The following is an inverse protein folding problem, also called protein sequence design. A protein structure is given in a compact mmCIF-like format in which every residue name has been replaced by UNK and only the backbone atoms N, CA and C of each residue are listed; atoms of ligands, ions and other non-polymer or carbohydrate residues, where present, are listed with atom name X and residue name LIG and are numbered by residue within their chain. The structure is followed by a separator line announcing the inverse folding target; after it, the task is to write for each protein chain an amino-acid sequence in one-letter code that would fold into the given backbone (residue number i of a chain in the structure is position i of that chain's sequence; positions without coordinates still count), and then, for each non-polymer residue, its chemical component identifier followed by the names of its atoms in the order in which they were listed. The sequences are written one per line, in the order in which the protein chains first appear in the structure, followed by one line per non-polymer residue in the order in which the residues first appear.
data_IF_899608920084
#
_entry.id   IF_899608920084
#
_cell.length_a   1.000
_cell.length_b   1.000
_cell.length_c   1.000
_cell.angle_alpha   90.00
_cell.angle_beta   90.00
_cell.angle_gamma   90.00
#
_symmetry.space_group_name_H-M   'P 1'
#
loop_
_entity.id
_entity.type
_entity.pdbx_description
1 polymer ?
#
# COMPACT_ATOMS: atom_id res chain seq x y z
N UNK A 1 15.45 0.02 14.61
CA UNK A 1 14.80 0.25 15.07
C UNK A 1 13.96 1.61 14.39
N UNK A 2 14.21 1.67 14.07
CA UNK A 2 12.89 2.72 13.10
C UNK A 2 12.30 2.29 12.03
N UNK A 3 13.51 1.96 11.11
CA UNK A 3 12.91 1.97 9.71
C UNK A 3 12.54 0.89 9.15
N UNK A 4 13.14 -0.44 9.95
CA UNK A 4 12.67 -1.67 9.76
C UNK A 4 11.14 -1.76 10.76
N UNK A 5 11.33 -1.28 12.02
CA UNK A 5 9.80 -1.65 12.30
C UNK A 5 8.64 -0.87 11.73
N UNK A 6 8.99 0.38 11.24
CA UNK A 6 8.12 1.13 10.26
C UNK A 6 7.75 0.71 8.86
N UNK A 7 8.68 0.28 8.51
CA UNK A 7 8.22 -0.94 7.42
C UNK A 7 7.25 -2.36 7.86
N UNK A 8 7.50 -2.75 8.85
CA UNK A 8 6.52 -4.12 9.36
C UNK A 8 5.32 -3.13 9.61
N UNK A 9 5.20 -2.02 10.17
CA UNK A 9 3.71 -1.62 10.05
C UNK A 9 3.29 -1.52 8.96
N UNK A 10 4.10 -0.68 8.07
CA UNK A 10 3.70 0.12 6.68
C UNK A 10 2.99 -1.54 5.68
N UNK A 11 3.99 -2.43 5.59
CA UNK A 11 3.42 -3.69 5.38
C UNK A 11 2.21 -4.33 5.90
N UNK A 12 2.34 -4.54 7.43
CA UNK A 12 1.10 -5.01 7.83
C UNK A 12 0.05 -4.35 7.70
N UNK A 13 -0.42 -2.97 7.38
CA UNK A 13 -1.22 -2.34 6.85
C UNK A 13 -2.22 -2.87 6.03
N UNK A 14 -0.87 -2.80 4.70
CA UNK A 14 -1.29 -3.18 3.47
C UNK A 14 -2.03 -4.45 3.49
N UNK A 15 -1.47 -5.28 3.99
CA UNK A 15 -1.81 -6.81 4.60
C UNK A 15 -3.35 -7.03 4.81
N UNK A 16 -3.13 -6.17 5.41
CA UNK A 16 -4.78 -6.47 6.35
C UNK A 16 -5.75 -5.64 5.55
N UNK A 17 -5.67 -4.72 4.46
CA UNK A 17 -6.67 -4.08 4.02
C UNK A 17 -6.50 -4.68 2.96
N UNK A 18 -5.70 -6.16 2.04
CA UNK A 18 -6.04 -6.67 1.17
C UNK A 18 -6.87 -7.84 1.55
N UNK A 19 -6.58 -8.58 2.50
CA UNK A 19 -7.10 -9.26 3.14
C UNK A 19 -8.50 -9.13 3.79
N UNK A 20 -8.89 -7.77 3.95
CA UNK A 20 -10.69 -6.99 4.11
C UNK A 20 -11.12 -7.21 2.89
N UNK A 21 -10.57 -7.49 1.21
CA UNK A 21 -10.98 -7.05 0.62
C UNK A 21 -10.86 -5.82 -0.30
N UNK A 22 -10.15 -4.81 0.20
CA UNK A 22 -9.49 -3.68 -0.30
C UNK A 22 -8.78 -3.74 -1.28
N UNK A 23 -8.58 -2.75 -2.11
CA UNK A 23 -7.95 -2.96 -3.10
C UNK A 23 -7.38 -1.54 -3.52
N UNK A 24 -5.87 -1.30 -4.38
CA UNK A 24 -4.82 -0.40 -4.98
C UNK A 24 -6.08 0.41 -5.37
N UNK A 25 -6.07 1.49 -5.25
CA UNK A 25 -6.86 2.55 -6.38
C UNK A 25 -6.20 3.68 -6.56
N UNK A 26 -5.46 4.26 -5.60
CA UNK A 26 -4.49 5.28 -6.44
C UNK A 26 -3.20 5.43 -5.84
N UNK A 27 -2.25 5.84 -6.18
CA UNK A 27 -0.65 6.05 -5.44
C UNK A 27 -0.20 7.51 -5.99
N UNK A 28 0.07 8.53 -4.58
CA UNK A 28 0.52 9.69 -4.45
C UNK A 28 1.99 9.69 -4.27
N UNK A 29 2.80 10.50 -4.60
CA UNK A 29 4.50 10.32 -4.07
C UNK A 29 4.63 11.78 -4.07
N UNK A 30 5.12 11.86 -2.73
CA UNK A 30 5.76 13.29 -2.87
C UNK A 30 7.04 13.38 -1.87
N UNK A 31 7.47 14.64 -1.75
CA UNK A 31 8.65 14.20 -1.14
C UNK A 31 9.17 13.78 0.59
N UNK A 32 7.80 14.06 0.76
CA UNK A 32 7.85 12.84 2.25
C UNK A 32 7.02 11.45 2.60
N UNK A 33 7.11 11.23 0.95
CA UNK A 33 6.83 9.82 0.80
C UNK A 33 5.72 8.90 -0.04
N UNK A 34 5.10 8.27 0.10
CA UNK A 34 4.04 7.86 -0.57
C UNK A 34 2.77 7.71 -0.08
N UNK A 35 1.56 8.31 -0.68
CA UNK A 35 0.44 7.87 -0.13
C UNK A 35 -0.03 7.04 -1.17
N UNK A 36 -0.68 5.89 -0.29
CA UNK A 36 -1.62 4.50 -1.20
C UNK A 36 -2.76 4.77 -0.87
N UNK A 37 -3.83 5.01 -1.95
CA UNK A 37 -5.13 4.75 -1.28
C UNK A 37 -6.11 3.46 -1.54
N UNK A 38 -6.65 2.76 -0.99
CA UNK A 38 -7.58 1.55 -1.25
C UNK A 38 -8.70 2.06 -0.76
N UNK A 39 -9.56 1.38 -1.80
CA UNK A 39 -11.04 1.32 -2.00
C UNK A 39 -11.45 -0.37 -2.03
N UNK A 40 -12.66 -0.17 -1.51
CA UNK A 40 -13.15 -1.69 -1.45
C UNK A 40 -14.54 -1.26 -1.90
N UNK A 41 -15.21 0.04 -1.39
CA UNK A 41 -16.33 0.39 -2.41
C UNK A 41 -16.72 1.79 -2.55
N UNK A 42 -17.50 2.01 -2.82
CA UNK A 42 -18.10 3.62 -3.00
C UNK A 42 -17.82 4.23 -1.38
N UNK A 43 -18.22 3.51 -0.43
CA UNK A 43 -18.14 4.01 0.80
C UNK A 43 -16.99 3.74 1.52
N UNK A 44 -16.11 2.82 1.05
CA UNK A 44 -14.87 2.43 2.01
C UNK A 44 -13.62 2.18 1.14
N UNK A 45 -12.66 3.28 2.28
CA UNK A 45 -11.98 3.66 1.82
C UNK A 45 -10.54 3.79 2.95
N UNK A 46 -9.32 3.94 2.52
CA UNK A 46 -8.54 3.71 3.55
C UNK A 46 -7.57 4.71 3.05
N UNK A 47 -6.00 5.15 3.57
CA UNK A 47 -5.18 5.47 3.13
C UNK A 47 -3.94 5.18 3.81
N UNK A 48 -3.00 4.78 3.57
CA UNK A 48 -2.06 4.26 4.30
C UNK A 48 -0.41 4.77 3.70
N UNK A 49 0.09 5.34 4.56
CA UNK A 49 1.18 6.53 4.57
C UNK A 49 2.25 5.59 4.66
N UNK A 50 3.24 5.78 3.26
CA UNK A 50 4.67 4.81 3.15
C UNK A 50 5.71 5.63 3.19
N UNK A 51 6.48 5.59 4.12
CA UNK A 51 7.70 6.29 4.12
C UNK A 51 8.85 5.88 4.15
N UNK A 52 8.73 4.28 3.89
CA UNK A 52 10.28 3.81 4.01
C UNK A 52 10.34 3.48 2.70
N UNK A 53 11.58 3.12 1.85
CA UNK A 53 11.78 2.99 0.70
C UNK A 53 10.99 1.52 0.55
N UNK A 54 12.03 0.41 1.76
CA UNK A 54 10.95 -0.91 1.59
C UNK A 54 9.94 -1.05 1.64
N UNK A 55 8.62 0.10 2.23
CA UNK A 55 7.37 -0.30 1.48
C UNK A 55 7.27 0.36 0.70
N UNK A 56 7.96 0.94 0.13
CA UNK A 56 7.69 1.67 -1.21
C UNK A 56 7.73 0.09 -2.04
N UNK A 57 8.48 -0.54 -2.28
CA UNK A 57 9.23 -1.85 -3.04
C UNK A 57 8.27 -2.49 -2.63
N UNK A 58 7.64 -2.92 -1.82
CA UNK A 58 6.73 -3.51 -1.20
C UNK A 58 5.77 -3.48 -1.91
N UNK A 59 4.61 -2.43 -2.24
CA UNK A 59 3.62 -1.60 -2.66
C UNK A 59 4.02 -2.17 -4.09
N UNK A 60 5.22 -1.61 -4.50
CA UNK A 60 5.29 -1.59 -6.06
C UNK A 60 4.92 -3.00 -6.60
N UNK A 61 5.63 -3.80 -5.83
CA UNK A 61 5.41 -5.31 -6.47
C UNK A 61 4.20 -5.61 -6.73
N UNK A 62 3.47 -5.85 -5.49
CA UNK A 62 2.09 -6.04 -4.86
C UNK A 62 1.29 -5.38 -6.48
N UNK A 63 1.80 -4.08 -6.69
CA UNK A 63 0.57 -3.40 -7.92
C UNK A 63 1.18 -4.18 -9.39
N UNK A 64 2.39 -4.27 -9.38
CA UNK A 64 3.11 -5.64 -10.57
C UNK A 64 2.28 -6.79 -10.34
N UNK A 65 2.05 -7.22 -9.89
CA UNK A 65 1.73 -8.75 -9.54
C UNK A 65 -0.03 -8.24 -9.93
N UNK A 66 -0.79 -7.36 -9.11
CA UNK A 66 -1.90 -7.29 -9.92
C UNK A 66 -1.98 -6.59 -11.25
N UNK A 67 -1.20 -5.76 -11.74
CA UNK A 67 -1.98 -5.51 -13.12
C UNK A 67 -1.02 -6.54 -14.00
N UNK A 68 -0.30 -7.73 -13.68
CA UNK A 68 0.20 -8.65 -14.50
C UNK A 68 -0.98 -9.79 -14.58
N UNK A 69 -1.53 -10.25 -13.57
CA UNK A 69 -2.71 -11.34 -13.00
C UNK A 69 -3.89 -10.53 -13.79
N UNK A 70 -3.87 -9.21 -13.93
CA UNK A 70 -5.55 -9.11 -14.68
C UNK A 70 -4.82 -9.45 -16.47
N UNK A 71 -6.27 -10.42 -16.54
CA UNK A 71 -5.79 -10.89 -17.80
C UNK A 71 -7.32 -10.58 -18.30
#
# INVERSE_FOLDING_TARGET
MGEYEQFLQEKNQIDYLLEKGFSFYKVSENLSGAIVEFRKSDHEQELVHVLTPNGRKYFSALLLQQVTNKK
#
